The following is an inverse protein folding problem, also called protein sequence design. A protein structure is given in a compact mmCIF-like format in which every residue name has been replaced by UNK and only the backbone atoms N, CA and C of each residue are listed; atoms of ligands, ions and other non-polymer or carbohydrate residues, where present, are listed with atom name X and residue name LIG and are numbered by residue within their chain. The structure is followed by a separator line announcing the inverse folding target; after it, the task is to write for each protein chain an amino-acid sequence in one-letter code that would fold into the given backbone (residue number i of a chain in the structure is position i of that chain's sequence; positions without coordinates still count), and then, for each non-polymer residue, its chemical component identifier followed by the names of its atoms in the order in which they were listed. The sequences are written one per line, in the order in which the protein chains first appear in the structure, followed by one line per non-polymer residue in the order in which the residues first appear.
data_IF_530405641779
#
_entry.id   IF_530405641779
#
_cell.length_a   1.000
_cell.length_b   1.000
_cell.length_c   1.000
_cell.angle_alpha   90.00
_cell.angle_beta   90.00
_cell.angle_gamma   90.00
#
_symmetry.space_group_name_H-M   'P 1'
#
loop_
_entity.id
_entity.type
_entity.pdbx_description
1 polymer ?
#
# COMPACT_ATOMS: atom_id res chain seq x y z
N UNK A 1 9.07 6.22 26.84
CA UNK A 1 9.43 4.68 26.74
C UNK A 1 8.55 4.31 27.87
N UNK A 2 7.62 4.51 28.61
CA UNK A 2 6.78 3.08 29.55
C UNK A 2 5.86 2.76 28.26
N UNK A 3 5.33 3.69 27.28
CA UNK A 3 4.23 3.01 26.26
C UNK A 3 4.83 1.89 25.59
N UNK A 4 6.33 1.86 24.99
CA UNK A 4 6.62 1.02 24.24
C UNK A 4 7.24 -0.72 25.22
N UNK A 5 7.59 -0.22 26.25
CA UNK A 5 7.41 -0.79 27.62
C UNK A 5 5.85 -2.25 27.61
N UNK A 6 4.88 -0.87 27.83
CA UNK A 6 3.28 -1.39 27.88
C UNK A 6 2.99 -2.79 26.18
N UNK A 7 3.41 -1.62 25.21
CA UNK A 7 3.22 -2.13 23.89
C UNK A 7 4.26 -3.51 23.95
N UNK A 8 5.28 -3.58 24.12
CA UNK A 8 6.09 -5.16 24.32
C UNK A 8 5.37 -6.00 25.42
N UNK A 9 4.66 -5.62 26.37
CA UNK A 9 3.93 -6.57 27.32
C UNK A 9 2.97 -7.08 26.55
N UNK A 10 2.55 -6.54 25.91
CA UNK A 10 1.05 -6.46 24.80
C UNK A 10 0.98 -7.71 24.24
N UNK A 11 2.54 -7.15 23.13
CA UNK A 11 2.54 -8.42 22.18
C UNK A 11 3.12 -9.90 22.87
N UNK A 12 3.81 -9.55 23.81
CA UNK A 12 4.11 -10.96 24.73
C UNK A 12 3.44 -11.81 24.84
N UNK A 13 2.24 -11.17 25.20
CA UNK A 13 0.59 -12.08 25.86
C UNK A 13 -0.05 -11.90 24.53
N UNK A 14 -0.69 -11.69 23.60
CA UNK A 14 -1.03 -11.61 22.81
C UNK A 14 -0.38 -12.23 21.56
N UNK A 15 0.75 -12.17 21.02
CA UNK A 15 1.51 -12.61 19.86
C UNK A 15 2.03 -11.34 19.07
N UNK A 16 0.63 -10.33 19.04
CA UNK A 16 0.73 -9.01 17.92
C UNK A 16 0.17 -8.23 18.13
N UNK A 17 0.51 -7.07 17.52
CA UNK A 17 -0.36 -6.06 17.95
C UNK A 17 0.22 -4.96 16.60
N UNK A 18 -1.61 -4.68 16.37
CA UNK A 18 -1.53 -2.81 15.08
C UNK A 18 -1.91 -2.53 15.80
N UNK A 19 -1.85 -0.79 14.77
CA UNK A 19 -1.99 0.13 15.06
C UNK A 19 -2.79 0.85 14.04
N UNK A 20 -3.79 1.62 14.21
CA UNK A 20 -3.83 3.18 13.44
C UNK A 20 -3.78 3.79 13.02
N UNK A 21 -2.41 4.19 12.28
CA UNK A 21 -1.09 5.22 11.92
C UNK A 21 -0.04 4.43 13.02
N UNK A 22 1.38 5.57 13.47
CA UNK A 22 2.21 4.90 14.19
C UNK A 22 3.05 5.87 14.32
N UNK A 23 4.61 5.96 15.49
CA UNK A 23 5.21 6.87 15.48
C UNK A 23 6.67 6.05 15.22
N UNK A 24 7.94 6.52 15.28
CA UNK A 24 9.18 5.87 15.10
C UNK A 24 9.47 5.51 16.19
N UNK A 25 9.00 5.72 17.34
CA UNK A 25 9.63 5.16 18.30
C UNK A 25 9.12 4.10 18.96
N UNK A 26 8.01 3.36 18.04
CA UNK A 26 6.99 2.04 18.00
C UNK A 26 7.39 1.22 16.48
N UNK A 27 8.36 1.62 15.63
CA UNK A 27 9.09 0.73 14.63
C UNK A 27 9.62 -0.26 15.62
N UNK A 28 9.21 -1.54 14.90
CA UNK A 28 9.82 -2.99 15.25
C UNK A 28 8.98 -3.31 16.66
N UNK A 29 8.09 -2.72 17.59
CA UNK A 29 7.42 -3.34 18.28
C UNK A 29 6.06 -3.58 17.96
N UNK A 30 5.79 -2.45 17.41
CA UNK A 30 4.01 -2.66 16.66
C UNK A 30 4.41 -4.05 15.22
N UNK A 31 3.57 -4.77 14.73
CA UNK A 31 3.84 -5.63 13.77
C UNK A 31 3.26 -5.39 12.49
N UNK A 32 1.99 -4.47 12.70
CA UNK A 32 1.21 -4.53 11.54
C UNK A 32 0.56 -2.92 11.71
N UNK A 33 0.49 -1.56 11.03
CA UNK A 33 0.32 -0.28 10.86
C UNK A 33 -0.71 -0.05 9.76
N UNK A 34 -1.84 0.37 9.69
CA UNK A 34 -2.86 0.67 8.94
C UNK A 34 -2.47 2.46 8.89
N UNK A 35 -2.56 2.67 7.04
CA UNK A 35 -2.57 4.15 7.01
C UNK A 35 -1.19 4.69 7.53
N UNK A 36 -0.19 4.53 6.24
CA UNK A 36 1.07 4.83 6.99
C UNK A 36 1.68 5.80 5.73
N UNK A 37 1.20 6.46 4.88
CA UNK A 37 1.31 6.72 3.63
C UNK A 37 0.01 8.00 3.73
N UNK A 38 0.37 9.43 3.79
CA UNK A 38 -0.19 10.58 3.77
C UNK A 38 0.02 11.32 2.16
N UNK A 39 -0.22 10.76 1.14
CA UNK A 39 -0.07 11.53 -0.43
C UNK A 39 -1.12 12.01 -0.74
N UNK A 40 -1.19 13.06 -0.04
CA UNK A 40 -2.46 14.15 -0.40
C UNK A 40 -1.83 15.14 -0.98
N UNK A 41 -1.12 15.31 -2.32
CA UNK A 41 -0.59 16.69 -2.87
C UNK A 41 -1.39 17.49 -3.03
N UNK A 42 -2.54 17.08 -2.93
CA UNK A 42 -3.66 18.35 -3.88
C UNK A 42 -3.81 19.22 -2.29
N UNK A 43 -3.30 17.98 -1.31
CA UNK A 43 -4.31 18.92 0.47
C UNK A 43 -2.97 19.49 1.29
N UNK A 44 -1.82 19.14 1.12
CA UNK A 44 -1.08 19.98 2.07
C UNK A 44 0.28 20.74 0.53
N UNK A 45 -0.98 21.69 0.55
CA UNK A 45 0.17 22.76 -0.19
C UNK A 45 0.74 23.59 1.40
N UNK A 46 1.67 23.32 1.86
CA UNK A 46 2.73 23.91 2.64
C UNK A 46 3.31 24.83 1.51
N UNK A 47 3.40 26.34 2.28
CA UNK A 47 4.07 27.44 1.67
C UNK A 47 5.63 26.82 1.83
N UNK A 48 6.43 26.32 2.48
CA UNK A 48 7.20 25.55 2.87
C UNK A 48 7.85 24.46 2.16
N UNK A 49 6.84 23.82 1.83
CA UNK A 49 6.74 22.16 1.21
C UNK A 49 6.67 21.68 -0.37
N UNK A 50 8.22 21.70 -0.51
CA UNK A 50 8.54 21.65 -2.38
C UNK A 50 7.95 20.38 -2.87
N UNK A 51 8.51 19.19 -2.00
CA UNK A 51 8.68 18.02 -2.24
C UNK A 51 7.78 17.00 -1.39
N UNK A 52 7.39 16.14 -1.29
CA UNK A 52 6.74 14.98 -0.14
C UNK A 52 7.50 13.73 -0.66
N UNK A 53 8.17 13.40 0.44
CA UNK A 53 8.51 12.28 0.41
C UNK A 53 8.25 11.34 1.07
N UNK A 54 7.75 9.58 1.57
CA UNK A 54 7.01 9.07 1.42
C UNK A 54 8.43 7.89 2.92
N UNK A 55 8.65 9.35 3.61
CA UNK A 55 9.91 8.83 4.47
C UNK A 55 9.79 8.23 5.68
N UNK A 56 8.83 7.60 6.14
CA UNK A 56 8.14 6.32 6.93
C UNK A 56 8.31 5.41 6.62
N UNK A 57 8.08 5.26 5.28
CA UNK A 57 7.77 3.54 4.60
C UNK A 57 9.33 2.95 3.69
N UNK A 58 9.95 4.67 3.52
CA UNK A 58 11.24 4.26 3.03
C UNK A 58 12.50 3.31 4.15
N UNK A 59 12.16 4.14 5.16
CA UNK A 59 13.22 3.99 6.87
C UNK A 59 12.60 2.70 7.42
N UNK A 60 11.39 2.34 7.42
CA UNK A 60 10.63 1.01 8.04
C UNK A 60 10.33 0.10 7.32
N UNK A 61 9.91 0.21 6.13
CA UNK A 61 9.60 -0.70 5.34
C UNK A 61 11.19 -2.18 5.63
N UNK A 62 10.26 -3.77 5.50
CA UNK A 62 10.95 -4.31 5.87
C UNK A 62 11.51 -4.37 7.72
N UNK A 63 10.95 -3.80 8.42
CA UNK A 63 10.71 -3.80 9.72
C UNK A 63 9.40 -3.78 10.42
N UNK A 64 8.21 -3.17 10.08
CA UNK A 64 6.87 -3.30 10.08
C UNK A 64 5.74 -3.26 9.15
N UNK A 65 4.98 -4.47 8.91
CA UNK A 65 3.91 -4.32 8.01
C UNK A 65 2.79 -3.00 7.99
N UNK A 66 2.64 -2.63 6.94
CA UNK A 66 1.36 -1.80 6.79
C UNK A 66 1.13 -1.91 5.64
N UNK A 67 -0.36 -0.91 5.35
CA UNK A 67 -0.66 -0.31 4.47
C UNK A 67 -0.72 1.09 4.47
N UNK A 68 -0.61 1.68 3.35
CA UNK A 68 -0.11 3.49 3.34
C UNK A 68 -1.56 3.92 2.99
N UNK A 69 -2.64 3.45 2.51
CA UNK A 69 -3.87 4.05 2.46
C UNK A 69 -4.85 3.50 2.46
N UNK A 70 -5.84 4.12 2.97
CA UNK A 70 -7.20 3.78 3.01
C UNK A 70 -8.11 3.51 1.86
N UNK A 71 -6.99 3.03 0.52
CA UNK A 71 -7.42 2.62 -0.61
C UNK A 71 -7.71 1.20 -0.40
N UNK A 72 -9.54 0.70 -0.58
CA UNK A 72 -10.00 -0.32 -0.86
C UNK A 72 -9.62 -0.88 -2.79
N UNK A 73 -9.10 -2.07 -2.42
CA UNK A 73 -8.74 -2.76 -3.90
C UNK A 73 -9.88 -2.87 -4.53
N UNK A 74 -10.93 -3.13 -4.15
CA UNK A 74 -12.31 -3.28 -4.84
C UNK A 74 -13.07 -2.21 -5.13
N UNK A 75 -12.70 -1.17 -5.12
CA UNK A 75 -13.14 -0.08 -5.21
C UNK A 75 -12.95 1.12 -6.67
N UNK A 76 -14.16 1.18 -7.08
CA UNK A 76 -14.18 1.44 -8.93
C UNK A 76 -14.09 2.73 -9.43
N UNK A 77 -13.18 3.78 -7.90
CA UNK A 77 -12.66 5.45 -8.39
C UNK A 77 -11.62 5.53 -8.95
N UNK A 78 -11.37 6.37 -9.96
CA UNK A 78 -9.69 6.09 -10.16
C UNK A 78 -8.97 7.12 -9.29
N UNK A 79 -9.37 7.33 -8.23
CA UNK A 79 -8.55 8.14 -6.90
C UNK A 79 -7.52 6.55 -6.32
N UNK A 80 -8.66 5.59 -6.45
CA UNK A 80 -8.54 4.22 -5.61
C UNK A 80 -7.95 3.66 -5.93
N UNK A 81 -7.90 3.77 -7.56
CA UNK A 81 -6.99 2.76 -8.04
C UNK A 81 -5.41 3.40 -8.46
N UNK A 82 -5.36 4.74 -8.72
CA UNK A 82 -4.04 5.43 -8.13
C UNK A 82 -3.92 5.04 -7.00
N UNK A 83 -4.26 5.30 -6.02
CA UNK A 83 -3.61 5.09 -4.25
C UNK A 83 -3.73 3.77 -4.49
N UNK A 84 -4.17 2.58 -4.53
CA UNK A 84 -3.81 0.79 -5.06
C UNK A 84 -2.63 0.52 -5.49
N UNK A 85 -2.26 1.32 -6.45
CA UNK A 85 -1.24 1.51 -7.38
C UNK A 85 0.16 1.89 -6.21
N UNK A 86 0.20 3.12 -5.54
CA UNK A 86 1.23 3.74 -5.29
C UNK A 86 1.36 2.75 -3.09
N UNK A 87 0.12 2.07 -3.22
CA UNK A 87 -0.12 1.66 -2.02
C UNK A 87 1.17 0.33 -2.22
N UNK A 88 1.52 -0.03 -2.90
CA UNK A 88 2.68 -1.36 -3.43
C UNK A 88 3.57 -0.93 -3.86
N UNK A 89 3.75 0.51 -4.86
CA UNK A 89 5.19 1.34 -4.87
C UNK A 89 5.77 1.42 -3.75
N UNK A 90 5.16 1.64 -2.29
CA UNK A 90 5.91 1.84 -0.96
C UNK A 90 5.39 0.93 -0.39
N UNK A 91 5.51 -0.54 -0.55
CA UNK A 91 5.78 -1.81 -0.11
C UNK A 91 4.34 -2.05 1.13
N UNK A 92 3.34 -1.53 0.25
CA UNK A 92 2.45 -1.89 1.29
C UNK A 92 0.78 -2.96 1.04
N UNK A 93 0.33 -3.33 2.27
CA UNK A 93 -0.34 -4.88 1.84
C UNK A 93 -1.18 -4.75 1.54
N UNK A 94 -2.05 -5.19 0.82
CA UNK A 94 -3.64 -4.97 0.54
C UNK A 94 -4.26 -4.49 1.38
N UNK A 95 -5.79 -3.74 1.11
CA UNK A 95 -6.62 -3.70 2.01
C UNK A 95 -7.95 -3.72 1.43
N UNK A 96 -9.04 -4.12 1.52
CA UNK A 96 -10.34 -4.70 1.12
C UNK A 96 -11.15 -4.34 1.87
N UNK A 97 -12.52 -3.36 1.52
CA UNK A 97 -13.82 -3.31 2.47
C UNK A 97 -14.94 -3.70 1.71
N UNK A 98 -15.48 -5.02 2.46
CA UNK A 98 -16.64 -5.59 2.54
C UNK A 98 -17.96 -5.61 3.53
N UNK A 99 -19.08 -4.32 3.35
CA UNK A 99 -19.96 -4.31 3.86
C UNK A 99 -21.52 -4.55 3.70
N UNK A 100 -22.06 -5.72 3.87
CA UNK A 100 -23.06 -6.10 4.28
C UNK A 100 -24.15 -5.08 4.05
N UNK A 101 -24.23 -4.35 5.30
CA UNK A 101 -25.04 -3.03 5.48
C UNK A 101 -24.40 -2.18 5.93
N UNK A 102 -24.22 -0.67 5.16
CA UNK A 102 -23.45 0.59 5.63
C UNK A 102 -24.63 1.31 5.62
N UNK A 103 -25.05 1.79 6.99
CA UNK A 103 -25.94 2.74 6.74
C UNK A 103 -25.54 4.18 7.38
N UNK A 104 -25.43 5.01 6.23
CA UNK A 104 -24.49 6.49 6.37
C UNK A 104 -25.35 7.61 7.39
N UNK A 105 -24.93 7.54 8.61
CA UNK A 105 -25.30 8.04 9.87
C UNK A 105 -25.19 9.85 9.48
N UNK A 106 -24.75 10.30 8.07
CA UNK A 106 -24.71 11.69 8.07
C UNK A 106 -23.23 12.08 7.74
N UNK A 107 -22.51 11.35 8.16
CA UNK A 107 -20.83 10.80 7.67
C UNK A 107 -20.46 10.24 6.47
N UNK A 108 -19.74 11.03 5.80
CA UNK A 108 -19.29 10.48 4.37
C UNK A 108 -18.35 9.78 5.25
N UNK A 109 -18.34 8.45 6.04
CA UNK A 109 -16.99 7.44 5.93
C UNK A 109 -16.99 6.65 4.10
N UNK A 110 -16.30 7.30 3.60
CA UNK A 110 -15.84 6.46 2.49
C UNK A 110 -16.47 7.46 1.43
N UNK A 111 -16.15 6.21 -0.11
CA UNK A 111 -16.53 6.84 -1.31
C UNK A 111 -18.17 5.86 -1.14
N UNK A 112 -18.72 6.40 -2.12
CA UNK A 112 -20.25 5.74 -2.15
C UNK A 112 -19.89 4.03 -2.74
N UNK A 113 -18.97 3.81 -3.18
CA UNK A 113 -18.20 2.65 -3.23
C UNK A 113 -17.66 1.70 -2.46
N UNK A 114 -18.40 2.47 -1.35
CA UNK A 114 -17.78 1.49 0.05
C UNK A 114 -19.16 1.14 0.86
N UNK A 115 -20.33 2.33 -0.03
CA UNK A 115 -21.46 1.62 1.13
C UNK A 115 -22.46 0.62 1.56
N UNK A 116 -22.50 0.01 0.12
CA UNK A 116 -23.17 -1.34 0.30
C UNK A 116 -23.40 -2.03 -1.21
N UNK A 117 -22.65 -3.69 -0.56
CA UNK A 117 -22.65 -4.29 -1.81
C UNK A 117 -23.62 -5.30 -1.67
N UNK A 118 -24.82 -5.23 -2.32
CA UNK A 118 -25.42 -6.31 -2.51
C UNK A 118 -24.63 -7.57 -3.20
N UNK A 119 -25.62 -8.77 -2.52
CA UNK A 119 -24.79 -9.85 -2.85
C UNK A 119 -24.35 -10.16 -4.64
N UNK A 120 -24.63 -9.72 -5.57
CA UNK A 120 -24.05 -9.46 -6.95
C UNK A 120 -22.59 -9.01 -6.79
N UNK A 121 -23.13 -7.75 -6.25
CA UNK A 121 -21.67 -6.83 -6.09
C UNK A 121 -20.69 -7.82 -5.67
N UNK A 122 -21.46 -7.88 -4.38
CA UNK A 122 -19.86 -9.26 -3.86
C UNK A 122 -19.48 -10.32 -4.11
N UNK A 123 -20.09 -10.59 -5.69
CA UNK A 123 -19.42 -11.83 -5.81
C UNK A 123 -18.39 -11.27 -6.80
N UNK A 124 -18.66 -9.80 -7.35
CA UNK A 124 -17.80 -9.20 -8.40
C UNK A 124 -16.42 -8.95 -7.78
N UNK A 125 -16.61 -8.44 -5.94
CA UNK A 125 -15.78 -7.92 -5.18
C UNK A 125 -14.83 -8.82 -5.07
N UNK A 126 -15.14 -10.42 -4.56
CA UNK A 126 -14.32 -11.35 -4.44
C UNK A 126 -13.55 -11.62 -5.50
N UNK A 127 -13.82 -11.73 -6.88
CA UNK A 127 -13.29 -11.62 -7.97
C UNK A 127 -11.94 -10.74 -8.41
N UNK A 128 -12.22 -9.37 -7.94
CA UNK A 128 -11.45 -8.31 -7.62
C UNK A 128 -10.60 -8.98 -6.47
N UNK A 129 -10.77 -8.58 -5.36
CA UNK A 129 -9.77 -9.18 -4.22
C UNK A 129 -8.85 -9.95 -4.32
N UNK A 130 -9.80 -10.97 -5.00
CA UNK A 130 -8.65 -12.30 -5.11
C UNK A 130 -7.37 -12.19 -6.31
N UNK A 131 -7.75 -11.49 -7.68
CA UNK A 131 -6.31 -10.79 -8.51
C UNK A 131 -6.04 -10.21 -7.92
N UNK A 132 -5.98 -9.03 -6.81
CA UNK A 132 -5.48 -8.34 -6.41
C UNK A 132 -4.69 -8.97 -5.26
N UNK A 133 -5.12 -10.32 -4.26
CA UNK A 133 -4.13 -11.01 -3.71
C UNK A 133 -3.22 -12.19 -4.47
N UNK A 134 -3.44 -12.58 -5.35
CA UNK A 134 -2.90 -13.49 -6.15
C UNK A 134 -1.42 -12.44 -6.31
N UNK A 135 -1.78 -11.25 -7.38
CA UNK A 135 -0.83 -10.02 -7.63
C UNK A 135 0.10 -10.42 -5.93
N UNK A 136 -0.51 -9.92 -5.02
CA UNK A 136 0.37 -9.89 -3.65
C UNK A 136 1.09 -11.16 -3.36
N UNK A 137 0.48 -11.81 -3.64
CA UNK A 137 1.55 -13.30 -2.97
C UNK A 137 2.75 -13.46 -3.78
N UNK A 138 2.55 -12.74 -4.94
CA UNK A 138 3.71 -12.97 -6.14
C UNK A 138 4.94 -11.82 -5.84
N UNK A 139 4.36 -10.93 -4.63
CA UNK A 139 5.33 -9.89 -4.53
C UNK A 139 5.37 -10.01 -2.96
N UNK A 140 4.86 -10.94 -2.27
CA UNK A 140 5.00 -10.54 -0.76
C UNK A 140 6.38 -10.82 -0.26
N UNK A 141 7.05 -11.47 -1.37
CA UNK A 141 8.52 -11.86 -0.49
C UNK A 141 9.19 -10.27 -0.27
N UNK A 142 8.94 -9.26 -0.65
CA UNK A 142 9.33 -7.89 -0.68
C UNK A 142 8.95 -7.37 0.46
N UNK A 143 7.98 -7.55 1.49
CA UNK A 143 7.72 -7.48 2.54
C UNK A 143 8.80 -7.60 3.71
N UNK A 144 10.06 -7.66 3.71
CA UNK A 144 10.89 -8.31 4.11
C UNK A 144 12.00 -7.85 3.87
N UNK A 145 12.45 -7.14 2.63
CA UNK A 145 13.20 -6.05 1.81
C UNK A 145 13.08 -5.11 2.29
N UNK A 146 14.01 -4.35 2.61
CA UNK A 146 14.24 -2.61 2.76
C UNK A 146 13.86 -2.11 1.50
N UNK A 147 13.79 -0.99 1.67
CA UNK A 147 13.57 0.24 0.38
C UNK A 147 14.38 1.03 -0.01
N UNK A 148 15.72 0.51 -0.76
CA UNK A 148 16.97 1.37 -0.79
C UNK A 148 17.10 2.48 -1.68
N UNK A 149 15.76 2.49 -2.37
CA UNK A 149 15.37 3.86 -3.69
C UNK A 149 14.02 4.17 -3.82
N UNK A 150 13.54 5.17 -4.35
CA UNK A 150 12.44 5.26 -4.37
C UNK A 150 12.31 6.28 -5.47
N UNK A 151 12.06 6.59 -6.72
CA UNK A 151 11.96 7.52 -7.83
C UNK A 151 11.06 7.94 -8.14
N UNK A 152 10.29 9.19 -8.17
CA UNK A 152 9.21 9.60 -9.19
C UNK A 152 9.86 9.73 -10.62
N UNK A 153 9.70 9.47 -11.50
CA UNK A 153 9.87 9.61 -13.09
C UNK A 153 9.44 10.48 -13.34
N UNK A 154 9.68 11.24 -14.39
CA UNK A 154 8.62 12.65 -14.94
C UNK A 154 7.91 12.39 -15.97
N UNK A 155 7.30 11.09 -16.28
CA UNK A 155 6.35 10.73 -16.96
C UNK A 155 5.16 10.24 -16.13
N UNK A 156 5.41 10.89 -14.67
CA UNK A 156 4.81 10.08 -13.59
C UNK A 156 4.53 9.18 -12.79
N UNK A 157 5.40 7.50 -13.78
CA UNK A 157 5.67 6.40 -12.76
C UNK A 157 6.56 6.59 -11.88
N UNK A 158 6.65 5.54 -10.74
CA UNK A 158 7.28 5.14 -9.96
C UNK A 158 8.18 4.02 -10.11
N UNK A 159 9.26 4.27 -9.57
CA UNK A 159 10.08 3.18 -9.70
C UNK A 159 10.73 3.03 -8.20
N UNK A 160 10.66 1.91 -7.20
CA UNK A 160 10.96 1.45 -6.59
C UNK A 160 12.02 0.22 -6.45
N UNK A 161 13.25 0.48 -5.63
CA UNK A 161 14.47 -0.90 -5.79
C UNK A 161 14.17 -1.23 -3.84
N UNK A 162 14.51 -2.54 -3.94
CA UNK A 162 14.34 -3.18 -2.89
C UNK A 162 16.01 -3.90 -2.50
N UNK A 163 16.40 -4.17 -1.70
CA UNK A 163 17.71 -4.54 -1.13
C UNK A 163 18.11 -6.04 -1.65
N UNK A 164 17.00 -6.80 -2.45
CA UNK A 164 17.33 -8.09 -2.78
C UNK A 164 17.31 -8.07 -4.39
N UNK A 165 17.98 -6.24 -5.11
CA UNK A 165 17.54 -5.67 -6.39
C UNK A 165 16.50 -6.23 -7.07
N UNK A 166 15.50 -6.29 -6.75
CA UNK A 166 14.29 -6.35 -7.03
C UNK A 166 14.11 -4.88 -7.52
N UNK A 167 13.62 -4.65 -8.46
CA UNK A 167 12.61 -3.24 -9.08
C UNK A 167 11.52 -3.39 -9.51
N UNK A 168 10.50 -2.64 -8.62
CA UNK A 168 9.14 -2.70 -8.93
C UNK A 168 8.91 -0.86 -9.66
N UNK A 169 8.38 -1.61 -10.66
CA UNK A 169 7.55 0.29 -11.81
C UNK A 169 6.38 0.15 -11.71
N UNK A 170 5.73 1.50 -11.51
CA UNK A 170 4.35 1.68 -11.39
C UNK A 170 3.80 2.54 -11.64
N UNK A 171 2.86 2.38 -12.34
CA UNK A 171 2.23 3.86 -13.22
C UNK A 171 0.78 4.01 -12.46
N UNK A 172 0.52 4.95 -11.98
CA UNK A 172 -0.57 5.32 -11.06
C UNK A 172 -1.68 6.19 -12.13
N UNK A 173 -0.90 6.45 -13.17
CA UNK A 173 -1.69 7.53 -14.39
C UNK A 173 -2.36 6.41 -15.22
N UNK A 174 -3.65 7.40 -15.62
CA UNK A 174 -4.63 7.02 -16.77
C UNK A 174 -3.74 6.48 -18.14
N UNK A 175 -2.90 6.45 -18.37
CA UNK A 175 -2.01 6.09 -20.02
C UNK A 175 -1.26 5.24 -19.63
N UNK A 176 -0.91 4.57 -20.01
CA UNK A 176 0.02 3.75 -20.78
C UNK A 176 1.48 4.62 -20.76
N UNK A 177 2.49 4.41 -19.97
CA UNK A 177 4.22 4.51 -19.62
C UNK A 177 4.58 3.55 -20.20
N UNK A 178 5.98 4.28 -20.59
CA UNK A 178 7.17 3.93 -20.84
C UNK A 178 8.22 3.70 -19.97
N UNK A 179 8.81 2.83 -19.12
CA UNK A 179 9.89 2.82 -18.20
C UNK A 179 11.49 1.97 -18.41
N UNK A 180 12.14 1.90 -18.88
CA UNK A 180 13.47 1.71 -19.31
C UNK A 180 12.77 0.43 -20.20
N UNK A 181 11.96 0.26 -20.91
CA UNK A 181 11.99 -0.26 -22.18
C UNK A 181 10.27 -1.50 -21.53
N UNK A 182 9.68 -0.82 -20.63
CA UNK A 182 8.85 -1.62 -20.05
C UNK A 182 7.65 -0.98 -20.13
N UNK A 183 6.62 -1.63 -21.05
CA UNK A 183 4.85 -0.68 -21.27
C UNK A 183 4.54 -1.33 -20.06
N UNK A 184 4.09 -0.23 -19.04
CA UNK A 184 3.41 -0.14 -17.75
C UNK A 184 1.53 0.12 -18.34
N UNK A 185 0.55 -0.24 -18.53
CA UNK A 185 -0.77 0.27 -18.28
C UNK A 185 -1.35 0.68 -17.57
N UNK A 186 -2.23 1.52 -17.58
CA UNK A 186 -2.56 2.10 -16.80
C UNK A 186 -3.17 1.58 -15.75
N UNK A 187 -3.30 2.31 -14.32
CA UNK A 187 -3.29 1.99 -13.26
C UNK A 187 -2.88 0.33 -12.77
N UNK A 188 -0.83 -0.19 -13.01
CA UNK A 188 -0.48 -1.17 -12.95
C UNK A 188 0.51 -0.79 -12.38
N UNK A 189 0.84 -2.19 -11.31
CA UNK A 189 2.48 -2.53 -10.85
C UNK A 189 3.10 -3.93 -11.68
N UNK A 190 4.55 -3.32 -12.01
CA UNK A 190 5.20 -4.62 -12.71
C UNK A 190 6.79 -4.85 -12.11
N UNK A 191 6.93 -6.11 -11.68
CA UNK A 191 7.89 -5.91 -10.38
C UNK A 191 9.18 -7.25 -11.84
N UNK A 192 10.38 -6.83 -11.76
CA UNK A 192 11.60 -7.50 -12.30
C UNK A 192 12.31 -7.72 -11.28
N UNK A 193 12.97 -8.96 -11.30
CA UNK A 193 13.65 -9.64 -10.60
C UNK A 193 15.38 -9.80 -11.52
N UNK A 194 16.38 -9.25 -11.02
CA UNK A 194 17.47 -9.59 -12.19
C UNK A 194 18.30 -11.23 -12.11
N UNK A 195 16.96 -11.91 -10.98
CA UNK A 195 17.17 -13.18 -10.55
C UNK A 195 15.46 -13.60 -11.05
N UNK A 196 15.69 -14.78 -12.28
CA UNK A 196 14.14 -15.21 -12.80
C UNK A 196 13.46 -15.57 -11.74
N UNK A 197 12.14 -15.78 -12.15
CA UNK A 197 11.20 -16.46 -10.94
C UNK A 197 12.17 -17.18 -9.63
N UNK A 198 11.85 -17.19 -8.85
CA UNK A 198 12.41 -17.69 -7.68
C UNK A 198 11.59 -19.32 -8.07
N UNK A 199 12.26 -20.39 -8.14
CA UNK A 199 11.72 -21.57 -8.47
C UNK A 199 11.49 -22.33 -7.32
N UNK A 200 10.13 -22.34 -7.32
CA UNK A 200 9.66 -23.06 -5.93
C UNK A 200 10.34 -24.50 -5.21
N UNK A 201 11.04 -24.08 -4.81
CA UNK A 201 11.52 -25.51 -3.34
C UNK A 201 10.12 -25.85 -2.58
#
# INVERSE_FOLDING_TARGET
MRLVALMKKAQEKIGCIGSEGSWDFAAGVIDYVLYMAYFFKEKVKHPMCDEYIPFWNLVYHGITLYNCFAASVNANIKTEKALKVMNYALGGRPLSYVNSRFKLNGNNWGDEDLRYHPVEQFRKDVAVIKEDFDFYQSIKYLQYEFIEDYEVLSNGALKTTYSNGAVMFSNPTEQEVVVQGHKLAPFSNTITTQWGPCEKH
#
